data_IF_195892807129
#
_entry.id   IF_195892807129
#
_cell.length_a   1.000
_cell.length_b   1.000
_cell.length_c   1.000
_cell.angle_alpha   90.00
_cell.angle_beta   90.00
_cell.angle_gamma   90.00
#
_symmetry.space_group_name_H-M   'P 1'
#
loop_
_entity.id
_entity.type
_entity.pdbx_description
1 polymer ?
#
# COMPACT_ATOMS: atom_id res chain seq x y z
N UNK A 1 7.43 -12.57 -11.03
CA UNK A 1 6.94 -12.40 -9.63
C UNK A 1 5.92 -13.56 -9.72
N UNK A 2 5.55 -14.47 -8.86
CA UNK A 2 5.23 -15.27 -9.04
C UNK A 2 3.73 -15.21 -8.27
N UNK A 3 2.70 -15.57 -7.56
CA UNK A 3 1.66 -15.40 -6.25
C UNK A 3 0.26 -16.87 -6.50
N UNK A 4 0.06 -16.79 -5.91
CA UNK A 4 -0.91 -18.22 -4.98
C UNK A 4 -1.74 -17.73 -3.92
N UNK A 5 -3.42 -17.68 -4.41
CA UNK A 5 -3.98 -17.66 -3.48
C UNK A 5 -4.18 -19.09 -2.51
N UNK A 6 -4.07 -19.27 -1.59
CA UNK A 6 -4.59 -20.89 -0.44
C UNK A 6 -5.45 -20.16 0.60
N UNK A 7 -6.62 -21.08 -0.24
CA UNK A 7 -7.75 -20.98 1.00
C UNK A 7 -7.80 -21.55 2.26
N UNK A 8 -6.95 -20.69 2.97
CA UNK A 8 -6.52 -20.97 4.62
C UNK A 8 -6.07 -20.08 4.72
N UNK A 9 -6.22 -19.92 6.70
CA UNK A 9 -6.15 -18.58 7.24
C UNK A 9 -6.44 -19.23 8.85
N UNK A 10 -6.42 -18.43 9.55
CA UNK A 10 -6.68 -18.06 11.11
C UNK A 10 -8.28 -19.15 11.36
N UNK A 11 -8.95 -18.41 10.62
CA UNK A 11 -10.00 -19.48 10.95
C UNK A 11 -10.05 -20.73 10.81
N UNK A 12 -9.51 -21.29 10.43
CA UNK A 12 -9.61 -22.68 9.59
C UNK A 12 -8.79 -23.24 11.46
N UNK A 13 -7.64 -22.53 11.68
CA UNK A 13 -7.44 -23.19 13.35
C UNK A 13 -8.46 -22.96 14.25
N UNK A 14 -9.05 -22.09 14.24
CA UNK A 14 -10.41 -21.26 15.53
C UNK A 14 -11.17 -22.47 14.86
N UNK A 15 -11.93 -22.30 13.86
CA UNK A 15 -12.65 -23.84 13.73
C UNK A 15 -12.48 -25.41 14.64
N UNK A 16 -10.79 -25.78 14.10
CA UNK A 16 -10.18 -27.08 14.64
C UNK A 16 -10.08 -26.40 16.30
N UNK A 17 -9.98 -25.74 16.77
CA UNK A 17 -10.22 -25.26 18.48
C UNK A 17 -11.90 -25.15 19.10
N UNK A 18 -12.36 -25.12 18.04
CA UNK A 18 -14.18 -25.05 18.42
C UNK A 18 -14.35 -26.62 18.56
N UNK A 19 -14.03 -27.33 17.67
CA UNK A 19 -14.89 -28.35 17.25
C UNK A 19 -13.95 -29.51 18.43
N UNK A 20 -12.76 -28.82 19.07
CA UNK A 20 -12.16 -29.95 19.41
C UNK A 20 -12.23 -29.73 20.87
N UNK A 21 -12.73 -28.48 21.50
CA UNK A 21 -13.18 -28.14 22.94
C UNK A 21 -14.13 -27.94 23.01
N UNK A 22 -15.10 -27.33 21.86
CA UNK A 22 -16.67 -27.32 22.10
C UNK A 22 -16.94 -25.72 22.82
N UNK A 23 -15.74 -25.08 22.26
CA UNK A 23 -15.98 -23.73 22.77
C UNK A 23 -16.48 -22.75 21.94
N UNK A 24 -17.11 -21.79 21.95
CA UNK A 24 -17.79 -20.31 21.30
C UNK A 24 -16.54 -19.34 20.17
N UNK A 25 -16.78 -19.14 19.08
CA UNK A 25 -15.38 -18.77 18.47
C UNK A 25 -14.61 -17.88 19.11
N UNK A 26 -15.24 -16.91 19.92
CA UNK A 26 -14.38 -15.67 21.01
C UNK A 26 -13.22 -15.94 21.49
N UNK A 27 -13.81 -17.01 22.45
CA UNK A 27 -13.02 -18.09 23.31
C UNK A 27 -11.56 -19.03 23.07
N UNK A 28 -12.35 -19.65 21.56
CA UNK A 28 -11.27 -20.18 20.54
C UNK A 28 -10.08 -19.24 19.98
N UNK A 29 -10.96 -18.35 19.62
CA UNK A 29 -10.11 -17.39 18.86
C UNK A 29 -9.01 -16.46 20.17
N UNK A 30 -9.41 -16.60 21.20
CA UNK A 30 -8.38 -16.11 22.52
C UNK A 30 -7.05 -17.25 22.72
N UNK A 31 -7.41 -18.34 22.43
CA UNK A 31 -6.38 -19.17 23.08
C UNK A 31 -5.44 -19.12 21.99
N UNK A 32 -5.63 -18.65 20.19
CA UNK A 32 -4.48 -18.44 19.61
C UNK A 32 -3.30 -17.68 20.10
N UNK A 33 -3.29 -16.69 20.56
CA UNK A 33 -1.85 -16.07 21.01
C UNK A 33 -1.54 -16.14 22.01
N UNK A 34 -2.48 -17.05 23.37
CA UNK A 34 -1.64 -17.19 24.62
C UNK A 34 -1.14 -18.71 25.01
N UNK A 35 -1.84 -19.67 23.62
CA UNK A 35 -0.93 -20.85 24.20
C UNK A 35 -0.88 -21.85 23.06
N UNK A 36 -0.80 -21.62 21.74
CA UNK A 36 -0.27 -22.52 20.55
C UNK A 36 0.65 -22.47 20.54
N UNK A 37 1.29 -23.83 20.59
CA UNK A 37 2.13 -24.48 20.37
C UNK A 37 2.51 -25.68 19.68
N UNK A 38 3.51 -25.43 19.06
CA UNK A 38 3.72 -26.98 18.09
C UNK A 38 4.47 -28.04 18.72
N UNK A 39 4.52 -28.84 19.38
CA UNK A 39 5.26 -29.78 19.71
C UNK A 39 5.98 -30.48 18.91
N UNK A 40 7.64 -30.81 18.78
CA UNK A 40 8.29 -31.40 17.87
C UNK A 40 8.80 -32.94 18.37
N UNK A 41 8.35 -33.27 19.51
CA UNK A 41 8.52 -34.06 20.72
C UNK A 41 7.63 -34.57 21.57
N UNK A 42 6.58 -35.27 21.42
CA UNK A 42 5.30 -35.59 22.15
C UNK A 42 6.08 -36.09 23.95
N UNK A 43 7.10 -36.75 23.84
CA UNK A 43 7.56 -37.89 24.94
C UNK A 43 7.58 -37.08 26.21
N UNK A 44 6.89 -37.04 27.38
CA UNK A 44 6.82 -36.41 28.27
C UNK A 44 6.47 -35.13 28.21
N UNK A 45 5.63 -34.14 27.35
CA UNK A 45 4.75 -33.36 27.51
C UNK A 45 3.55 -33.94 28.72
N UNK A 46 3.16 -32.53 28.86
CA UNK A 46 1.55 -32.38 29.38
C UNK A 46 0.41 -32.78 28.34
N UNK A 47 -0.36 -33.51 29.04
CA UNK A 47 -1.64 -34.21 28.00
C UNK A 47 -2.43 -32.83 27.65
N UNK A 48 -2.43 -31.99 27.74
CA UNK A 48 -3.15 -30.63 27.22
C UNK A 48 -2.37 -30.38 26.13
N UNK A 49 -0.90 -30.07 26.38
CA UNK A 49 -0.09 -29.25 25.24
C UNK A 49 0.04 -30.30 24.47
N UNK A 50 0.05 -31.72 24.54
CA UNK A 50 0.28 -32.74 23.31
C UNK A 50 -1.44 -32.78 22.87
N UNK A 51 -2.47 -32.69 22.92
CA UNK A 51 -3.30 -32.71 22.05
C UNK A 51 -3.51 -31.35 21.12
N UNK A 52 -3.44 -30.00 22.14
CA UNK A 52 -3.50 -28.47 21.67
C UNK A 52 -2.25 -28.84 20.28
N UNK A 53 -1.23 -29.68 20.51
CA UNK A 53 -0.52 -29.95 19.08
C UNK A 53 -0.96 -30.61 18.29
N UNK A 54 -1.57 -31.81 18.78
CA UNK A 54 -2.16 -32.73 17.73
C UNK A 54 -3.49 -32.03 16.57
N UNK A 55 -4.06 -30.79 17.57
CA UNK A 55 -5.63 -30.57 16.91
C UNK A 55 -4.70 -29.06 16.22
N UNK A 56 -3.33 -28.86 16.03
CA UNK A 56 -2.68 -27.43 15.13
C UNK A 56 -2.03 -28.72 14.26
N UNK A 57 -1.49 -29.66 14.19
CA UNK A 57 -1.07 -30.62 13.16
C UNK A 57 -2.35 -30.74 12.48
N UNK A 58 -3.56 -31.25 12.73
CA UNK A 58 -4.51 -31.67 12.16
C UNK A 58 -5.29 -30.57 11.15
N UNK A 59 -5.13 -29.30 11.92
CA UNK A 59 -5.42 -27.63 11.30
C UNK A 59 -4.54 -27.59 9.86
N UNK A 60 -3.02 -27.40 10.37
CA UNK A 60 -2.12 -27.01 9.35
C UNK A 60 -2.21 -28.51 8.29
N UNK A 61 -2.81 -29.32 8.25
CA UNK A 61 -2.38 -30.16 7.31
C UNK A 61 -2.52 -29.87 5.58
N UNK A 62 -3.55 -29.37 5.64
CA UNK A 62 -4.22 -28.64 4.69
C UNK A 62 -3.65 -27.95 3.93
N UNK A 63 -3.09 -26.55 4.80
CA UNK A 63 -1.79 -25.85 4.52
C UNK A 63 -0.69 -26.52 4.17
N UNK A 64 0.46 -27.24 4.72
CA UNK A 64 1.37 -27.69 4.33
C UNK A 64 1.17 -28.43 3.26
N UNK A 65 -0.23 -29.06 2.72
CA UNK A 65 -0.09 -29.52 1.41
C UNK A 65 -0.39 -28.96 0.24
N UNK A 66 -0.69 -27.53 0.37
CA UNK A 66 -0.97 -26.34 -0.37
C UNK A 66 0.21 -26.07 -0.59
N UNK A 67 0.74 -25.73 0.63
CA UNK A 67 2.38 -25.20 0.30
C UNK A 67 3.55 -25.93 -0.54
N UNK A 68 3.66 -27.13 0.09
CA UNK A 68 4.04 -28.65 -0.63
C UNK A 68 4.10 -28.06 -2.30
N UNK A 69 2.63 -28.26 -2.33
CA UNK A 69 1.83 -28.23 -4.14
C UNK A 69 2.26 -26.42 -4.87
N UNK A 70 2.32 -26.01 -4.12
CA UNK A 70 3.10 -24.66 -5.02
C UNK A 70 4.62 -24.13 -4.78
N UNK A 71 5.17 -25.09 -3.92
CA UNK A 71 6.67 -25.14 -3.61
C UNK A 71 7.35 -26.11 -5.19
N UNK A 72 6.38 -26.90 -5.26
CA UNK A 72 7.02 -28.06 -6.55
C UNK A 72 6.52 -27.28 -7.79
N UNK A 73 5.31 -26.11 -8.04
CA UNK A 73 5.37 -25.32 -8.66
C UNK A 73 6.39 -24.65 -9.42
N UNK A 74 6.15 -23.84 -8.21
CA UNK A 74 7.34 -22.54 -8.65
C UNK A 74 8.90 -23.40 -9.18
N UNK A 75 9.25 -24.21 -8.58
CA UNK A 75 10.32 -25.19 -9.00
C UNK A 75 10.10 -25.51 -10.19
N UNK A 76 9.29 -26.15 -10.27
CA UNK A 76 9.36 -26.56 -11.57
C UNK A 76 9.30 -25.52 -12.89
N UNK A 77 8.17 -24.50 -12.60
CA UNK A 77 8.04 -23.35 -13.83
C UNK A 77 8.92 -22.32 -13.47
N UNK A 78 10.46 -21.97 -12.62
CA UNK A 78 11.45 -22.11 -12.69
C UNK A 78 12.88 -22.18 -13.16
N UNK A 79 12.41 -23.50 -13.09
CA UNK A 79 13.53 -24.65 -13.03
C UNK A 79 15.12 -24.46 -12.26
N UNK A 80 14.56 -23.88 -10.50
CA UNK A 80 15.26 -23.58 -9.55
C UNK A 80 15.06 -23.81 -8.46
N UNK A 81 15.74 -24.27 -7.24
CA UNK A 81 15.29 -25.26 -5.90
C UNK A 81 14.97 -23.82 -5.52
N UNK A 82 13.84 -23.66 -4.57
CA UNK A 82 13.52 -22.92 -3.31
C UNK A 82 14.53 -23.67 -2.15
N UNK A 83 15.48 -22.30 -1.52
CA UNK A 83 16.47 -22.32 -0.44
C UNK A 83 16.51 -22.09 0.83
N UNK A 84 14.89 -21.31 0.97
CA UNK A 84 14.13 -20.93 2.15
C UNK A 84 12.48 -20.67 1.69
N UNK A 85 12.17 -20.46 3.22
CA UNK A 85 10.93 -20.19 3.24
C UNK A 85 10.45 -18.99 4.52
N UNK A 86 9.94 -17.79 4.45
CA UNK A 86 9.65 -16.89 5.33
C UNK A 86 8.39 -16.84 5.59
N UNK A 87 7.99 -17.34 6.90
CA UNK A 87 6.70 -16.78 7.38
C UNK A 87 6.36 -15.37 8.17
N UNK A 88 5.63 -15.10 7.46
CA UNK A 88 4.68 -13.51 7.93
C UNK A 88 3.27 -13.47 8.07
N UNK A 89 2.94 -12.58 9.14
CA UNK A 89 1.57 -12.56 9.80
C UNK A 89 1.20 -13.26 10.63
N UNK A 90 0.37 -12.98 11.38
CA UNK A 90 -0.26 -13.57 12.78
C UNK A 90 0.03 -14.70 13.36
N UNK A 91 -0.07 -15.62 12.27
CA UNK A 91 0.10 -17.32 12.65
C UNK A 91 1.76 -17.88 12.33
N UNK A 92 2.52 -16.66 12.05
CA UNK A 92 4.14 -17.02 12.08
C UNK A 92 4.67 -17.04 13.79
N UNK A 93 3.37 -16.24 14.89
CA UNK A 93 3.74 -16.04 16.21
C UNK A 93 3.18 -17.85 16.72
N UNK A 94 2.46 -18.28 16.19
CA UNK A 94 2.35 -20.25 16.57
C UNK A 94 3.69 -20.57 16.83
N UNK A 95 4.37 -20.85 18.36
CA UNK A 95 5.63 -21.38 19.12
C UNK A 95 5.79 -22.48 18.03
N UNK A 96 7.00 -22.72 16.99
CA UNK A 96 7.60 -23.76 16.77
C UNK A 96 7.22 -24.50 15.45
N UNK A 97 6.18 -23.60 14.57
CA UNK A 97 5.37 -23.77 13.65
C UNK A 97 6.65 -23.82 12.47
N UNK A 98 7.32 -22.85 12.55
CA UNK A 98 8.85 -22.62 11.67
C UNK A 98 9.63 -24.24 11.63
N UNK A 99 9.87 -24.76 12.83
CA UNK A 99 9.98 -25.99 13.19
C UNK A 99 9.52 -26.98 12.38
N UNK A 100 8.34 -27.17 12.79
CA UNK A 100 7.38 -28.04 12.00
C UNK A 100 7.35 -28.18 10.22
N UNK A 101 6.99 -26.85 10.45
CA UNK A 101 7.32 -26.79 8.52
C UNK A 101 8.70 -27.22 8.04
N UNK A 102 9.77 -26.94 8.22
CA UNK A 102 10.86 -27.00 8.22
C UNK A 102 10.88 -28.76 8.07
N UNK A 103 10.35 -29.48 9.19
CA UNK A 103 10.50 -30.92 9.50
C UNK A 103 9.79 -31.50 8.55
N UNK A 104 8.40 -31.35 7.92
CA UNK A 104 7.70 -31.71 7.20
C UNK A 104 8.00 -31.43 5.63
N UNK A 105 8.44 -30.07 5.56
CA UNK A 105 8.62 -29.81 3.64
C UNK A 105 10.03 -30.52 3.74
N UNK A 106 11.00 -30.27 4.82
CA UNK A 106 12.67 -30.30 4.29
C UNK A 106 13.45 -29.47 3.74
N UNK A 107 13.00 -27.85 4.15
CA UNK A 107 13.06 -26.47 3.62
C UNK A 107 12.89 -26.01 4.96
N UNK A 108 14.35 -25.07 4.78
CA UNK A 108 14.61 -23.63 6.18
C UNK A 108 13.25 -23.35 5.87
N UNK A 109 12.23 -23.15 7.11
CA UNK A 109 11.44 -22.02 7.14
C UNK A 109 11.74 -21.06 8.60
N UNK A 110 11.97 -19.97 8.06
CA UNK A 110 12.17 -19.27 8.33
C UNK A 110 10.99 -17.83 9.70
N UNK A 111 10.86 -17.45 10.46
CA UNK A 111 9.80 -16.34 11.20
C UNK A 111 10.58 -15.12 11.34
N UNK A 112 10.22 -14.27 10.46
CA UNK A 112 11.45 -12.88 10.75
C UNK A 112 10.53 -11.77 10.72
N UNK A 113 11.20 -11.37 11.90
CA UNK A 113 10.61 -10.06 12.62
C UNK A 113 10.60 -9.02 11.45
N UNK A 114 10.11 -8.57 10.33
CA UNK A 114 10.34 -7.73 9.08
C UNK A 114 10.47 -6.05 9.83
N UNK A 115 9.09 -6.26 10.77
CA UNK A 115 8.89 -4.68 11.25
C UNK A 115 10.01 -4.33 12.20
N UNK A 116 10.78 -5.35 12.89
CA UNK A 116 12.05 -4.14 13.30
C UNK A 116 13.23 -4.07 12.85
N UNK A 117 13.36 -4.72 11.25
CA UNK A 117 13.84 -4.10 10.30
C UNK A 117 13.42 -2.73 9.87
N UNK A 118 12.49 -2.46 9.43
CA UNK A 118 12.06 -1.74 8.88
C UNK A 118 11.48 -0.30 9.86
N UNK A 119 11.22 -0.69 10.77
CA UNK A 119 10.83 0.93 12.08
C UNK A 119 11.70 0.68 13.25
N UNK A 120 12.55 1.59 12.83
CA UNK A 120 13.12 2.36 14.34
C UNK A 120 11.93 2.49 15.74
N UNK A 121 12.78 1.54 16.61
CA UNK A 121 11.72 1.69 17.72
C UNK A 121 11.05 2.95 18.22
N UNK A 122 11.97 3.86 18.39
CA UNK A 122 11.60 5.55 18.24
C UNK A 122 10.44 5.93 18.21
N UNK A 123 10.13 5.29 17.09
CA UNK A 123 8.56 5.69 15.92
C UNK A 123 7.32 5.35 16.53
N UNK A 124 7.42 4.34 16.59
CA UNK A 124 6.24 3.76 17.32
C UNK A 124 6.06 2.86 18.59
N UNK A 125 4.87 3.02 19.53
CA UNK A 125 5.57 2.50 20.50
C UNK A 125 4.53 0.79 20.07
N UNK A 126 5.26 -0.23 21.09
CA UNK A 126 4.58 -1.31 20.91
C UNK A 126 4.89 -2.42 19.02
N UNK A 127 5.63 -1.74 18.55
CA UNK A 127 6.10 -2.61 17.01
C UNK A 127 5.87 -3.97 17.36
N UNK A 128 6.32 -4.72 18.15
CA UNK A 128 5.99 -5.93 18.86
C UNK A 128 4.47 -6.39 18.95
N UNK A 129 3.87 -6.10 19.15
CA UNK A 129 2.17 -6.47 19.21
C UNK A 129 1.41 -6.37 17.75
N UNK A 130 2.03 -5.03 16.94
CA UNK A 130 1.19 -5.08 15.13
C UNK A 130 1.97 -5.83 14.22
N UNK A 131 2.93 -5.62 14.79
CA UNK A 131 4.25 -6.09 13.41
C UNK A 131 3.91 -7.20 12.39
N UNK A 132 3.64 -7.80 13.02
CA UNK A 132 3.18 -9.36 11.84
C UNK A 132 1.87 -9.02 11.45
N UNK A 133 0.86 -8.28 12.01
CA UNK A 133 -0.18 -7.88 11.39
C UNK A 133 -0.38 -7.18 10.51
N UNK A 134 0.51 -6.30 10.72
CA UNK A 134 0.77 -4.84 9.87
C UNK A 134 1.73 -5.31 8.36
N UNK A 135 2.25 -6.33 8.28
CA UNK A 135 2.69 -7.04 7.50
C UNK A 135 2.41 -6.49 6.11
N UNK A 136 0.83 -6.36 5.32
CA UNK A 136 0.10 -6.24 4.43
C UNK A 136 0.22 -4.76 4.61
N UNK A 137 -0.36 -4.06 5.66
CA UNK A 137 -0.51 -2.63 5.49
C UNK A 137 0.28 -1.83 5.42
N UNK A 138 1.82 -2.38 5.80
CA UNK A 138 3.15 -1.68 5.31
C UNK A 138 3.22 -1.91 4.08
N UNK A 139 3.69 -3.33 3.60
CA UNK A 139 3.89 -3.66 1.72
C UNK A 139 2.48 -2.85 0.82
N UNK A 140 1.64 -2.64 1.21
CA UNK A 140 0.74 -1.60 0.51
C UNK A 140 1.16 -0.22 0.52
N UNK A 141 1.48 0.28 1.72
CA UNK A 141 2.20 1.69 2.19
C UNK A 141 3.29 2.03 1.05
N UNK A 142 3.95 1.14 1.13
CA UNK A 142 5.23 0.93 0.00
C UNK A 142 4.85 1.32 -1.45
N UNK A 143 3.67 0.38 -1.19
CA UNK A 143 3.47 0.91 -3.02
C UNK A 143 3.13 1.96 -3.09
N UNK A 144 2.56 2.24 -2.57
CA UNK A 144 1.84 3.68 -2.41
C UNK A 144 2.72 5.05 -2.50
N UNK A 145 4.30 4.93 -2.42
CA UNK A 145 5.05 5.83 -2.54
C UNK A 145 5.20 6.05 -3.99
N UNK A 146 5.90 7.61 -3.63
CA UNK A 146 5.81 8.25 -5.19
C UNK A 146 6.95 7.56 -6.19
N UNK A 147 7.54 6.69 -5.53
CA UNK A 147 8.43 5.77 -6.29
C UNK A 147 8.44 4.26 -5.73
N UNK A 148 7.17 3.61 -5.91
CA UNK A 148 7.01 2.26 -5.94
C UNK A 148 8.47 1.11 -6.65
N UNK A 149 8.75 0.59 -5.42
CA UNK A 149 9.81 -0.57 -6.48
C UNK A 149 8.93 -1.53 -7.30
N UNK A 150 7.84 -1.60 -7.15
CA UNK A 150 6.78 -2.50 -8.40
C UNK A 150 6.25 -2.06 -9.16
N UNK A 151 5.80 -2.37 -10.49
CA UNK A 151 5.03 -1.58 -11.18
C UNK A 151 3.76 -1.45 -10.30
N UNK A 152 3.00 -0.89 -9.85
CA UNK A 152 1.93 -0.38 -9.58
C UNK A 152 0.63 -0.95 -9.97
N UNK A 153 0.40 -2.23 -9.24
CA UNK A 153 -1.10 -2.98 -9.31
C UNK A 153 -2.33 -1.80 -8.77
N UNK A 154 -3.05 -1.73 -9.80
CA UNK A 154 -4.21 -1.05 -9.47
C UNK A 154 -5.50 -1.99 -9.40
N UNK A 155 -5.80 -2.24 -8.34
CA UNK A 155 -6.74 -3.11 -7.38
C UNK A 155 -8.48 -2.28 -7.55
N UNK A 156 -8.27 -1.66 -8.07
CA UNK A 156 -9.56 -0.73 -8.12
C UNK A 156 -10.05 -0.78 -9.39
N UNK A 157 -10.77 -1.95 -9.60
CA UNK A 157 -11.35 -2.68 -11.14
C UNK A 157 -12.85 -1.87 -10.89
N UNK A 158 -13.24 -1.69 -12.48
CA UNK A 158 -14.31 -0.94 -12.42
C UNK A 158 -14.57 0.39 -13.08
N UNK A 159 -15.80 1.03 -12.60
CA UNK A 159 -15.99 2.52 -12.67
C UNK A 159 -15.13 3.24 -12.55
N UNK A 160 -15.05 2.94 -11.00
CA UNK A 160 -14.04 4.53 -10.50
C UNK A 160 -12.86 4.65 -10.56
N UNK A 161 -12.20 3.22 -10.88
CA UNK A 161 -11.12 3.29 -11.79
C UNK A 161 -11.07 4.49 -13.10
N UNK A 162 -11.67 4.09 -13.82
CA UNK A 162 -12.27 4.61 -15.06
C UNK A 162 -12.15 6.20 -15.04
N UNK A 163 -12.97 6.78 -13.94
CA UNK A 163 -13.78 7.70 -13.54
C UNK A 163 -12.58 8.58 -13.08
N UNK A 164 -11.92 8.31 -12.14
CA UNK A 164 -10.81 9.33 -11.16
C UNK A 164 -9.55 8.99 -12.49
N UNK A 165 -9.42 8.21 -13.77
CA UNK A 165 -8.70 8.38 -14.51
C UNK A 165 -8.92 9.66 -15.60
N UNK A 166 -10.29 9.63 -16.03
CA UNK A 166 -11.02 10.73 -17.04
C UNK A 166 -10.73 12.08 -15.68
N UNK A 167 -11.26 12.06 -14.81
CA UNK A 167 -11.21 13.55 -13.81
C UNK A 167 -9.92 14.03 -13.63
N UNK A 168 -8.99 13.39 -13.62
CA UNK A 168 -7.46 14.12 -13.62
C UNK A 168 -6.84 14.31 -15.04
N UNK A 169 -7.33 13.61 -15.80
CA UNK A 169 -6.79 13.56 -17.46
C UNK A 169 -7.46 15.41 -17.92
N UNK A 170 -8.67 15.29 -17.70
CA UNK A 170 -9.56 16.38 -17.98
C UNK A 170 -9.18 17.75 -17.13
N UNK A 171 -9.14 17.57 -15.64
CA UNK A 171 -8.48 18.42 -15.03
C UNK A 171 -6.89 19.07 -15.42
N UNK A 172 -6.47 18.47 -15.25
CA UNK A 172 -4.92 18.73 -15.81
C UNK A 172 -4.97 19.61 -17.83
N UNK A 173 -6.05 18.82 -18.73
CA UNK A 173 -6.20 19.50 -19.62
C UNK A 173 -7.20 21.57 -19.44
N UNK A 174 -7.88 21.65 -18.37
CA UNK A 174 -8.55 22.71 -18.06
C UNK A 174 -7.99 23.50 -17.17
N UNK A 175 -7.26 23.09 -16.33
CA UNK A 175 -5.79 23.53 -15.96
C UNK A 175 -4.71 24.19 -16.84
N UNK A 176 -4.44 23.82 -17.66
CA UNK A 176 -3.52 24.56 -18.81
C UNK A 176 -4.40 25.47 -19.68
N UNK A 177 -5.99 25.15 -20.02
CA UNK A 177 -6.73 25.90 -21.14
C UNK A 177 -7.21 27.78 -19.59
N UNK A 178 -7.21 26.94 -19.02
CA UNK A 178 -7.64 28.30 -18.04
C UNK A 178 -6.65 29.35 -17.50
N UNK A 179 -4.95 28.97 -17.16
CA UNK A 179 -3.77 29.48 -17.02
C UNK A 179 -3.36 30.44 -18.49
N UNK A 180 -3.89 29.36 -19.87
CA UNK A 180 -3.19 30.90 -20.98
C UNK A 180 -4.72 31.74 -20.81
N UNK A 181 -5.59 31.54 -21.02
CA UNK A 181 -6.71 32.36 -20.68
C UNK A 181 -6.50 33.56 -20.17
N UNK A 182 -6.15 33.30 -18.81
CA UNK A 182 -5.76 34.47 -17.66
C UNK A 182 -4.59 34.99 -18.14
N UNK A 183 -3.79 34.67 -18.69
CA UNK A 183 -2.54 35.66 -18.81
C UNK A 183 -2.84 36.31 -20.70
N UNK A 184 -3.61 35.54 -21.10
CA UNK A 184 -4.49 36.23 -22.20
C UNK A 184 -5.04 37.74 -21.71
N UNK A 185 -5.65 37.49 -21.37
CA UNK A 185 -6.84 38.36 -20.41
C UNK A 185 -5.96 39.56 -19.78
N UNK A 186 -4.98 39.72 -19.11
CA UNK A 186 -3.90 40.11 -18.45
C UNK A 186 -3.33 41.05 -19.47
N UNK A 187 -2.61 40.30 -20.71
CA UNK A 187 -1.75 41.08 -21.68
C UNK A 187 -3.12 42.11 -22.21
N UNK A 188 -4.39 41.51 -22.35
CA UNK A 188 -5.41 42.42 -23.20
C UNK A 188 -5.81 43.63 -22.42
N UNK A 189 -6.09 43.27 -20.94
CA UNK A 189 -5.99 44.51 -20.09
C UNK A 189 -4.68 45.88 -20.52
N UNK A 190 -3.65 45.23 -20.07
CA UNK A 190 -2.32 46.07 -20.24
C UNK A 190 -2.15 47.09 -21.58
N UNK A 191 -2.27 46.09 -22.51
CA UNK A 191 -2.48 46.54 -23.94
C UNK A 191 -3.82 48.09 -23.67
N UNK A 192 -4.84 47.50 -23.71
CA UNK A 192 -6.01 48.18 -23.13
C UNK A 192 -5.33 49.97 -22.48
N UNK A 193 -4.74 49.45 -21.28
CA UNK A 193 -4.21 50.58 -20.56
C UNK A 193 -3.06 51.61 -21.03
N UNK A 194 -1.95 50.85 -21.96
CA UNK A 194 -1.24 51.21 -22.73
C UNK A 194 -1.68 51.93 -23.76
N UNK A 195 -2.80 51.92 -24.67
CA UNK A 195 -3.13 52.51 -25.88
C UNK A 195 -4.38 53.57 -25.41
N UNK A 196 -4.95 53.83 -24.05
CA UNK A 196 -5.60 54.88 -23.50
C UNK A 196 -4.66 55.79 -23.04
N UNK A 197 -3.50 55.63 -22.51
CA UNK A 197 -2.31 56.77 -22.39
C UNK A 197 -1.73 57.17 -23.31
N UNK A 198 -1.40 56.35 -24.08
CA UNK A 198 -0.93 56.71 -25.79
C UNK A 198 -2.33 57.75 -26.59
N UNK A 199 -3.68 57.59 -26.15
CA UNK A 199 -4.26 58.17 -26.86
C UNK A 199 -4.06 59.70 -26.18
N UNK A 200 -4.19 59.77 -24.71
CA UNK A 200 -4.30 60.77 -24.07
C UNK A 200 -2.74 61.66 -24.29
N UNK A 201 -1.85 61.23 -24.23
CA UNK A 201 -0.44 62.44 -24.58
C UNK A 201 -0.80 62.52 -26.23
N UNK A 202 -1.33 61.80 -27.12
CA UNK A 202 -1.31 62.15 -28.43
C UNK A 202 -2.13 63.51 -28.17
N UNK A 203 -3.76 63.67 -27.35
CA UNK A 203 -4.34 64.67 -27.68
C UNK A 203 -3.43 66.28 -26.66
N UNK A 204 -3.02 66.13 -25.43
CA UNK A 204 -2.20 67.02 -25.17
C UNK A 204 -1.49 67.24 -25.93
N UNK A 205 -0.52 66.91 -26.62
CA UNK A 205 0.39 67.42 -27.62
C UNK A 205 -0.44 67.97 -28.73
N UNK A 206 -1.41 67.27 -29.41
CA UNK A 206 -2.17 67.89 -30.48
C UNK A 206 -2.76 69.48 -29.95
N UNK A 207 -3.19 69.16 -28.78
CA UNK A 207 -4.40 70.89 -27.69
C UNK A 207 -2.39 71.88 -27.57
N UNK A 208 -1.66 71.61 -27.18
CA UNK A 208 -0.27 72.09 -27.10
C UNK A 208 0.21 72.92 -28.89
N UNK A 209 -0.03 72.37 -29.98
CA UNK A 209 0.29 72.07 -30.91
C UNK A 209 -0.49 73.42 -31.46
N UNK A 210 -1.83 73.41 -31.21
CA UNK A 210 -3.18 74.19 -31.42
C UNK A 210 -2.92 75.40 -31.17
N UNK A 211 -2.48 75.03 -29.58
CA UNK A 211 -2.49 76.56 -28.65
C UNK A 211 -1.29 77.34 -29.18
N UNK A 212 -0.27 77.01 -28.86
CA UNK A 212 1.07 77.55 -29.70
C UNK A 212 0.76 77.82 -31.16
N UNK A 213 0.26 77.47 -32.02
CA UNK A 213 0.28 78.13 -33.65
C UNK A 213 -1.03 79.16 -33.33
N UNK A 214 -2.48 78.91 -32.45
CA UNK A 214 -3.35 80.49 -31.95
C UNK A 214 -2.77 81.38 -31.42
N UNK A 215 -1.52 80.98 -30.49
CA UNK A 215 -0.61 82.27 -29.83
C UNK A 215 0.50 82.99 -30.99
N UNK A 216 0.68 81.87 -32.01
CA UNK A 216 1.35 82.63 -33.42
C UNK A 216 0.56 83.68 -33.61
N UNK A 217 -0.48 83.51 -34.42
CA UNK A 217 -1.72 84.34 -35.09
C UNK A 217 -1.87 85.34 -34.58
N UNK A 218 -1.82 85.13 -33.13
CA UNK A 218 -2.67 86.75 -32.22
C UNK A 218 -1.70 87.51 -31.98
N UNK A 219 -0.33 87.18 -32.36
CA UNK A 219 0.56 88.09 -32.35
C UNK A 219 0.84 88.61 -33.35
N UNK A 220 0.51 88.72 -34.68
CA UNK A 220 0.62 89.89 -35.23
C UNK A 220 -0.35 90.87 -35.73
#
# INVERSE_FOLDING_TARGET
VWTRAISWGEKNIIMALMKAYNYPYEQAADLIPAQTRMLMVKAGADESEARMSEILEGAFQDFIKNLSLSIIDIQDKFQSPIGDVSLLGAMSKVENLNAYITKTLGITCNTEHFMSDVFQPRQIQNVSHFGDRAVIAVGLALEGLKRPRNPAVNLRRGEDAKQNAFWQKTWEKWGYAMTLASVAFICYTIYGYMREQAAVKLDETTYEALQNSAGAIAGI
#
